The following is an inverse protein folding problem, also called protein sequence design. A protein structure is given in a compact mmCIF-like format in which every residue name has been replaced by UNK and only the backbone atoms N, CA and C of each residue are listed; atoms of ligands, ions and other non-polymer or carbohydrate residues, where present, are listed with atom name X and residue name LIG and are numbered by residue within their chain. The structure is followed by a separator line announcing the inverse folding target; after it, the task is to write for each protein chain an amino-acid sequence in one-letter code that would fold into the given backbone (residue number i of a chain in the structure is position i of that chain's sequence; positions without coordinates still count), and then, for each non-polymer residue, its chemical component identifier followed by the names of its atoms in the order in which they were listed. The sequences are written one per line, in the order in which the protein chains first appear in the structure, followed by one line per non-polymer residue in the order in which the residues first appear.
data_IF_769220460433
#
_entry.id   IF_769220460433
#
_cell.length_a   1.000
_cell.length_b   1.000
_cell.length_c   1.000
_cell.angle_alpha   90.00
_cell.angle_beta   90.00
_cell.angle_gamma   90.00
#
_symmetry.space_group_name_H-M   'P 1'
#
loop_
_entity.id
_entity.type
_entity.pdbx_description
1 polymer ?
#
# COMPACT_ATOMS: atom_id res chain seq x y z
N UNK A 1 11.05 -19.81 7.79
CA UNK A 1 10.58 -18.50 7.88
C UNK A 1 10.09 -17.99 9.03
N UNK A 2 10.24 -16.87 10.15
CA UNK A 2 9.58 -17.07 11.12
C UNK A 2 7.85 -16.32 10.93
N UNK A 3 7.06 -16.71 11.83
CA UNK A 3 5.53 -16.52 11.78
C UNK A 3 5.66 -15.07 11.66
N UNK A 4 4.85 -14.70 10.67
CA UNK A 4 4.34 -13.03 10.77
C UNK A 4 3.39 -12.49 12.00
N UNK A 5 3.98 -10.99 12.78
CA UNK A 5 3.02 -10.99 13.66
C UNK A 5 2.77 -9.65 13.20
N UNK A 6 1.47 -9.49 13.50
CA UNK A 6 0.80 -7.97 13.18
C UNK A 6 1.10 -6.84 13.64
N UNK A 7 1.45 -5.69 12.98
CA UNK A 7 2.10 -4.50 13.59
C UNK A 7 0.77 -3.56 14.73
N UNK A 8 1.19 -2.96 15.34
CA UNK A 8 0.45 -2.31 16.13
C UNK A 8 0.45 -0.60 15.90
N UNK A 9 -0.65 0.36 15.65
CA UNK A 9 -0.93 1.11 14.74
C UNK A 9 -2.28 2.09 15.97
N UNK A 10 -1.73 3.06 16.50
CA UNK A 10 -2.95 4.00 17.71
C UNK A 10 -3.00 5.43 16.46
N UNK A 11 -3.43 5.03 15.90
CA UNK A 11 -4.29 6.16 14.57
C UNK A 11 -5.12 7.06 15.34
N UNK A 12 -5.21 8.08 15.38
CA UNK A 12 -6.13 9.43 14.99
C UNK A 12 -6.47 10.43 13.90
N UNK A 13 -7.26 9.97 13.30
CA UNK A 13 -7.12 10.81 11.54
C UNK A 13 -8.20 11.86 11.52
N UNK A 14 -8.12 13.00 10.43
CA UNK A 14 -8.85 13.40 10.37
C UNK A 14 -9.96 12.95 9.10
N UNK A 15 -11.85 13.07 9.66
CA UNK A 15 -12.05 12.46 8.62
C UNK A 15 -11.88 11.23 8.50
N UNK A 16 -11.73 10.37 9.05
CA UNK A 16 -11.70 8.99 8.83
C UNK A 16 -11.59 8.47 10.58
N UNK A 17 -12.63 7.99 10.43
CA UNK A 17 -13.24 7.48 12.26
C UNK A 17 -12.62 6.37 12.76
N UNK A 18 -12.34 6.17 13.78
CA UNK A 18 -11.98 5.38 14.76
C UNK A 18 -12.39 3.73 14.77
N UNK A 19 -13.89 3.71 14.39
CA UNK A 19 -14.75 2.64 13.44
C UNK A 19 -13.97 2.23 12.66
N UNK A 20 -13.87 3.39 11.32
CA UNK A 20 -13.00 2.22 9.95
C UNK A 20 -11.65 1.93 10.75
N UNK A 21 -10.95 2.42 11.22
CA UNK A 21 -10.02 1.88 11.30
C UNK A 21 -9.97 0.71 11.88
N UNK A 22 -10.09 0.55 13.20
CA UNK A 22 -10.94 -0.91 14.02
C UNK A 22 -11.10 -2.08 13.09
N UNK A 23 -12.21 -1.82 12.28
CA UNK A 23 -12.33 -2.60 11.17
C UNK A 23 -11.66 -2.97 10.00
N UNK A 24 -10.83 -1.75 9.08
CA UNK A 24 -9.74 -1.72 8.62
C UNK A 24 -8.35 -2.54 9.42
N UNK A 25 -8.21 -2.19 10.74
CA UNK A 25 -7.02 -3.28 11.47
C UNK A 25 -7.96 -4.69 11.54
N UNK A 26 -8.81 -5.02 11.92
CA UNK A 26 -9.02 -6.64 12.03
C UNK A 26 -8.95 -7.50 10.21
N UNK A 27 -9.33 -6.67 9.00
CA UNK A 27 -9.03 -6.97 7.78
C UNK A 27 -7.06 -7.53 7.73
N UNK A 28 -6.51 -6.27 7.80
CA UNK A 28 -5.22 -6.54 8.00
C UNK A 28 -4.44 -7.47 8.54
N UNK A 29 -5.42 -7.87 9.94
CA UNK A 29 -5.15 -9.23 11.00
C UNK A 29 -5.13 -10.81 10.23
N UNK A 30 -6.72 -10.17 9.49
CA UNK A 30 -7.14 -11.46 8.27
C UNK A 30 -5.87 -11.60 7.54
N UNK A 31 -5.29 -11.18 6.97
CA UNK A 31 -4.17 -10.94 5.86
C UNK A 31 -2.61 -11.37 6.90
N UNK A 32 -2.32 -11.21 7.90
CA UNK A 32 -1.77 -12.17 8.80
C UNK A 32 -1.48 -13.25 9.16
N UNK A 33 -2.84 -13.72 9.63
CA UNK A 33 -3.25 -14.61 9.69
C UNK A 33 -3.49 -15.64 8.43
N UNK A 34 -3.53 -15.73 7.85
CA UNK A 34 -4.10 -16.09 6.70
C UNK A 34 -2.33 -16.17 5.49
N UNK A 35 -1.91 -15.41 5.67
CA UNK A 35 -0.36 -15.37 5.12
C UNK A 35 0.76 -16.41 6.16
N UNK A 36 0.42 -16.77 7.68
CA UNK A 36 1.04 -17.77 8.18
C UNK A 36 0.36 -19.04 7.90
N UNK A 37 -1.08 -19.06 7.53
CA UNK A 37 -1.52 -20.56 7.46
C UNK A 37 -1.27 -20.73 6.09
N UNK A 38 -1.39 -20.30 4.99
CA UNK A 38 -0.23 -20.85 3.97
C UNK A 38 0.77 -21.07 3.84
N UNK A 39 1.93 -20.32 4.28
CA UNK A 39 3.20 -20.79 4.55
C UNK A 39 3.24 -21.78 5.23
N UNK A 40 2.48 -22.51 6.06
CA UNK A 40 2.52 -23.46 6.61
C UNK A 40 1.88 -24.58 5.95
N UNK A 41 0.95 -24.80 5.09
CA UNK A 41 0.62 -25.51 4.25
C UNK A 41 1.29 -26.07 2.92
N UNK A 42 2.30 -24.83 2.59
CA UNK A 42 3.33 -25.21 1.89
C UNK A 42 4.76 -26.01 2.55
N UNK A 43 4.57 -26.39 3.55
CA UNK A 43 5.63 -27.20 3.60
C UNK A 43 5.70 -28.52 3.69
N UNK A 44 4.30 -29.00 3.56
CA UNK A 44 3.74 -30.36 3.33
C UNK A 44 3.18 -30.36 2.50
N UNK A 45 2.74 -29.67 1.36
CA UNK A 45 1.45 -29.51 0.03
C UNK A 45 2.50 -30.56 -0.89
N UNK A 46 1.98 -31.52 -1.81
CA UNK A 46 2.50 -32.41 -2.41
C UNK A 46 2.92 -31.30 -3.77
N UNK A 47 4.26 -31.33 -3.87
CA UNK A 47 4.94 -30.76 -5.04
C UNK A 47 4.94 -31.28 -6.60
N UNK A 48 5.29 -32.50 -6.00
CA UNK A 48 5.13 -33.46 -7.42
C UNK A 48 3.73 -33.16 -8.14
N UNK A 49 2.62 -32.58 -7.71
CA UNK A 49 1.33 -32.51 -7.79
C UNK A 49 0.87 -31.28 -8.92
N UNK A 50 1.90 -30.57 -8.72
CA UNK A 50 1.99 -28.96 -9.06
C UNK A 50 2.02 -28.94 -10.35
N UNK A 51 0.82 -28.30 -10.93
CA UNK A 51 0.67 -28.07 -12.59
C UNK A 51 0.10 -26.42 -12.82
N UNK A 52 -0.02 -26.13 -13.55
CA UNK A 52 -0.43 -24.92 -14.22
C UNK A 52 -2.19 -24.48 -13.95
N UNK A 53 -2.80 -25.54 -14.49
CA UNK A 53 -4.14 -25.70 -14.77
C UNK A 53 -5.17 -25.63 -13.40
N UNK A 54 -4.54 -26.80 -12.45
CA UNK A 54 -5.11 -26.52 -11.04
C UNK A 54 -4.09 -27.67 -10.30
N UNK A 55 -3.63 -26.92 -9.01
CA UNK A 55 -3.42 -27.96 -7.73
C UNK A 55 -3.30 -27.00 -6.95
N UNK A 56 -3.07 -27.97 -5.78
CA UNK A 56 -3.26 -27.13 -4.60
C UNK A 56 -1.98 -26.40 -4.21
N UNK A 57 -0.77 -26.87 -4.60
CA UNK A 57 0.31 -25.56 -4.63
C UNK A 57 0.25 -24.12 -5.36
N UNK A 58 -0.23 -24.96 -6.71
CA UNK A 58 -0.45 -23.67 -7.78
C UNK A 58 -1.47 -22.43 -6.44
N UNK A 59 -2.81 -22.99 -5.67
CA UNK A 59 -3.68 -22.10 -5.50
C UNK A 59 -2.63 -21.59 -4.58
N UNK A 60 -1.93 -22.25 -3.22
CA UNK A 60 -1.35 -21.71 -2.26
C UNK A 60 -0.39 -20.67 -2.56
N UNK A 61 0.05 -21.08 -3.85
CA UNK A 61 1.45 -19.96 -4.24
C UNK A 61 0.64 -18.92 -4.72
N UNK A 62 -0.81 -18.63 -5.80
CA UNK A 62 -0.96 -17.70 -5.84
C UNK A 62 -1.72 -16.85 -4.33
N UNK A 63 -2.65 -17.28 -3.42
CA UNK A 63 -2.44 -16.98 -2.48
C UNK A 63 -1.67 -16.58 -1.17
N UNK A 64 -0.92 -16.77 -1.98
CA UNK A 64 0.36 -16.58 -0.60
C UNK A 64 1.01 -15.17 -1.55
N UNK A 65 0.84 -14.85 -2.19
CA UNK A 65 0.85 -13.33 -3.29
C UNK A 65 0.30 -12.09 -2.42
N UNK A 66 -1.07 -13.27 -2.78
CA UNK A 66 -2.14 -12.14 -2.25
C UNK A 66 -2.03 -11.23 -1.12
N UNK A 67 -2.09 -12.38 0.05
CA UNK A 67 -2.43 -12.35 1.03
C UNK A 67 -1.05 -11.22 2.04
N UNK A 68 0.37 -11.77 1.46
CA UNK A 68 1.50 -11.22 1.58
C UNK A 68 1.50 -9.79 1.10
N UNK A 69 0.65 -9.47 0.16
CA UNK A 69 0.70 -8.15 -0.88
C UNK A 69 -0.34 -7.34 0.17
N UNK A 70 -1.65 -7.68 0.60
CA UNK A 70 -2.13 -7.35 1.23
C UNK A 70 -1.60 -6.93 2.64
N UNK A 71 -0.68 -7.62 3.14
CA UNK A 71 -0.06 -7.21 4.41
C UNK A 71 0.87 -6.33 4.70
N UNK A 72 1.61 -6.03 3.53
CA UNK A 72 2.67 -4.86 3.15
C UNK A 72 2.24 -3.89 2.98
N UNK A 73 1.02 -3.94 1.93
CA UNK A 73 0.41 -2.83 1.26
C UNK A 73 -0.81 -2.38 2.63
N UNK A 74 -1.44 -2.86 3.85
CA UNK A 74 -1.90 -2.73 5.00
C UNK A 74 -0.61 -1.81 5.67
N UNK A 75 0.90 -2.45 5.90
CA UNK A 75 1.48 -1.91 6.79
C UNK A 75 1.90 -0.37 6.06
N UNK A 76 2.49 -0.42 4.83
CA UNK A 76 2.84 0.95 4.40
C UNK A 76 1.68 2.13 4.51
N UNK A 77 0.23 1.29 4.17
CA UNK A 77 -1.05 2.37 4.41
C UNK A 77 -1.11 3.21 5.73
N UNK A 78 -1.14 2.34 6.68
CA UNK A 78 -0.95 2.81 8.17
C UNK A 78 0.03 3.47 8.60
N UNK A 79 1.44 3.20 8.29
CA UNK A 79 2.59 3.83 8.62
C UNK A 79 2.66 5.24 7.90
N UNK A 80 1.80 5.64 6.71
CA UNK A 80 1.99 6.69 6.50
C UNK A 80 0.91 7.73 6.30
N UNK A 81 0.27 7.36 7.66
CA UNK A 81 -1.02 8.18 8.19
C UNK A 81 -0.56 8.55 9.42
N UNK A 82 -1.78 10.11 10.01
CA UNK A 82 -1.63 10.47 11.17
C UNK A 82 -0.40 11.65 11.36
N UNK A 83 0.00 12.08 9.61
CA UNK A 83 1.01 13.53 9.31
C UNK A 83 0.18 14.88 9.56
N UNK A 84 0.64 15.92 9.87
CA UNK A 84 -0.22 17.05 9.30
C UNK A 84 -0.41 17.35 7.96
N UNK A 85 -1.26 18.03 8.09
CA UNK A 85 -2.21 18.52 6.73
C UNK A 85 -0.66 19.43 5.99
N UNK A 86 -0.82 18.76 4.41
CA UNK A 86 -0.45 20.25 3.58
C UNK A 86 0.43 19.33 2.82
N UNK A 87 1.62 20.25 1.99
CA UNK A 87 2.77 19.95 1.01
C UNK A 87 3.44 18.72 1.70
N UNK A 88 4.17 18.65 0.96
CA UNK A 88 5.49 17.76 1.66
C UNK A 88 6.85 19.06 1.73
N UNK A 89 7.50 17.80 2.75
CA UNK A 89 8.93 18.89 2.94
C UNK A 89 10.03 17.70 2.43
N UNK A 90 11.24 18.10 2.40
CA UNK A 90 12.85 17.47 2.28
C UNK A 90 12.58 16.92 0.59
N UNK A 91 13.10 15.72 1.04
CA UNK A 91 13.51 15.18 -0.75
C UNK A 91 12.84 14.69 -1.49
N UNK A 92 11.74 14.42 -1.16
CA UNK A 92 9.94 13.92 -1.98
C UNK A 92 9.68 15.26 -2.21
N UNK A 93 9.68 16.58 -1.76
CA UNK A 93 8.80 17.45 -2.24
C UNK A 93 9.70 17.74 -3.33
N UNK A 94 11.31 17.87 -3.43
CA UNK A 94 12.25 17.91 -4.36
C UNK A 94 12.17 16.91 -5.87
N UNK A 95 11.36 15.57 -5.47
CA UNK A 95 11.29 14.55 -6.72
C UNK A 95 9.87 15.12 -7.38
N UNK A 96 8.82 15.43 -6.51
CA UNK A 96 7.82 15.49 -6.73
C UNK A 96 7.71 16.74 -8.02
N UNK A 97 8.33 17.88 -7.35
CA UNK A 97 8.66 18.93 -8.36
C UNK A 97 9.47 18.71 -9.63
N UNK A 98 9.94 18.24 -9.51
CA UNK A 98 11.10 17.93 -10.35
C UNK A 98 10.10 16.75 -11.81
N UNK A 99 9.90 15.43 -11.32
CA UNK A 99 8.88 14.96 -12.15
C UNK A 99 7.44 15.25 -12.38
N UNK A 100 6.73 16.13 -11.87
CA UNK A 100 5.37 16.42 -11.95
C UNK A 100 5.31 17.78 -12.14
N UNK A 101 6.47 18.33 -11.95
CA UNK A 101 6.64 20.38 -12.42
C UNK A 101 6.12 20.88 -11.09
N UNK A 102 5.04 20.06 -10.64
CA UNK A 102 4.69 20.79 -9.03
C UNK A 102 3.84 19.94 -7.84
N UNK A 103 4.13 20.05 -6.69
CA UNK A 103 3.32 19.60 -5.61
C UNK A 103 1.34 19.52 -6.43
N UNK A 104 0.80 20.03 -6.77
CA UNK A 104 -0.68 20.50 -7.06
C UNK A 104 -0.85 19.36 -8.42
N UNK A 105 -0.05 19.83 -9.36
CA UNK A 105 0.12 18.66 -10.74
C UNK A 105 0.18 17.28 -10.17
N UNK A 106 0.97 16.87 -8.78
CA UNK A 106 1.09 15.39 -8.81
C UNK A 106 -0.46 15.16 -7.81
N UNK A 107 -0.66 15.71 -6.62
CA UNK A 107 -2.10 15.60 -6.07
C UNK A 107 -2.73 15.79 -7.11
N UNK A 108 -3.17 16.50 -8.45
CA UNK A 108 -4.57 16.02 -8.99
C UNK A 108 -4.37 14.62 -9.67
N UNK A 109 -3.03 14.46 -10.16
CA UNK A 109 -2.94 12.85 -10.27
C UNK A 109 -2.90 11.71 -10.01
N UNK A 110 -2.44 11.66 -8.87
CA UNK A 110 -2.45 11.25 -7.68
C UNK A 110 -4.02 10.79 -7.19
N UNK A 111 -4.93 11.68 -7.01
CA UNK A 111 -6.05 11.70 -6.57
C UNK A 111 -7.04 11.19 -7.90
N UNK A 112 -6.89 11.57 -9.23
CA UNK A 112 -7.44 10.91 -10.43
C UNK A 112 -6.70 9.71 -10.71
N UNK A 113 -5.65 9.39 -10.06
CA UNK A 113 -5.34 7.17 -9.87
C UNK A 113 -6.37 6.87 -8.79
N UNK A 114 -6.17 7.36 -8.10
CA UNK A 114 -7.09 7.01 -6.75
C UNK A 114 -8.48 6.60 -6.71
N UNK A 115 -8.99 7.93 -8.22
CA UNK A 115 -10.62 7.51 -8.24
C UNK A 115 -10.81 6.30 -9.24
N UNK A 116 -9.63 6.48 -9.88
CA UNK A 116 -9.55 5.11 -10.88
C UNK A 116 -9.16 3.35 -10.78
N UNK A 117 -8.37 3.30 -9.58
CA UNK A 117 -8.31 2.40 -8.51
C UNK A 117 -9.62 1.53 -8.19
N UNK A 118 -9.17 0.29 -8.24
CA UNK A 118 -10.56 -0.36 -7.14
C UNK A 118 -9.91 -0.99 -5.90
N UNK A 119 -8.83 -1.11 -5.80
CA UNK A 119 -7.74 -1.64 -4.99
C UNK A 119 -6.79 -0.46 -4.17
N UNK A 120 -5.20 -0.11 -4.90
CA UNK A 120 -4.65 1.12 -4.59
C UNK A 120 -4.05 1.90 -5.15
N UNK A 121 -3.92 2.80 -4.54
CA UNK A 121 -2.74 3.57 -5.26
C UNK A 121 -1.86 4.29 -4.77
N UNK A 122 -0.49 3.92 -5.56
CA UNK A 122 0.34 3.96 -5.26
C UNK A 122 1.84 4.90 -5.61
N UNK A 123 1.89 5.84 -5.25
CA UNK A 123 3.26 6.50 -5.47
C UNK A 123 4.69 5.80 -5.15
N UNK A 124 5.25 5.59 -6.91
CA UNK A 124 6.46 4.73 -6.20
C UNK A 124 7.77 5.36 -7.28
N UNK A 125 8.60 4.92 -6.59
CA UNK A 125 9.96 5.26 -6.84
C UNK A 125 10.38 4.33 -7.71
N UNK A 126 10.91 4.34 -9.48
CA UNK A 126 11.10 3.53 -10.84
C UNK A 126 12.81 3.51 -10.28
N UNK A 127 13.59 2.61 -10.16
CA UNK A 127 14.83 2.68 -10.08
C UNK A 127 15.48 2.42 -11.30
N UNK A 128 14.91 2.64 -12.60
CA UNK A 128 15.06 2.00 -13.83
C UNK A 128 14.96 3.47 -14.48
N UNK A 129 14.22 4.10 -14.37
CA UNK A 129 14.52 5.94 -14.64
C UNK A 129 14.63 6.78 -14.14
N UNK A 130 14.80 6.42 -12.65
CA UNK A 130 14.93 7.63 -11.52
C UNK A 130 14.11 8.13 -11.40
N UNK A 131 12.46 7.89 -11.53
CA UNK A 131 11.56 8.81 -11.85
C UNK A 131 10.69 8.15 -10.25
N UNK A 132 9.78 9.66 -10.36
CA UNK A 132 8.15 8.89 -9.45
C UNK A 132 7.44 8.57 -10.41
N UNK A 133 6.31 7.96 -10.38
CA UNK A 133 5.20 7.07 -10.80
C UNK A 133 3.75 6.99 -9.94
N UNK A 134 2.47 7.47 -10.11
CA UNK A 134 1.47 6.99 -9.21
C UNK A 134 0.77 5.60 -10.24
N UNK A 135 0.90 4.78 -9.65
CA UNK A 135 0.31 3.10 -9.99
C UNK A 135 -1.01 2.69 -9.37
N UNK A 136 -1.55 2.50 -10.18
CA UNK A 136 -2.97 2.00 -9.71
C UNK A 136 -3.26 0.45 -9.39
N UNK A 137 -3.76 -0.19 -8.69
CA UNK A 137 -3.86 -1.92 -8.15
C UNK A 137 -4.81 -1.85 -8.30
N UNK A 138 -5.32 -3.04 -8.91
CA UNK A 138 -6.73 -3.71 -8.91
C UNK A 138 -6.94 -4.20 -7.71
N UNK A 139 -6.04 -5.52 -7.38
CA UNK A 139 -6.27 -6.20 -6.43
C UNK A 139 -4.82 -6.23 -5.49
N UNK A 140 -4.38 -6.83 -4.35
CA UNK A 140 -3.09 -6.62 -3.78
C UNK A 140 -1.95 -6.88 -4.40
N UNK A 141 -2.27 -8.10 -5.51
CA UNK A 141 -0.89 -8.66 -6.24
C UNK A 141 -1.06 -8.34 -7.71
N UNK A 142 -1.81 -7.45 -8.00
CA UNK A 142 -2.11 -7.11 -9.54
C UNK A 142 -2.08 -5.39 -9.53
N UNK A 143 -1.39 -5.21 -10.59
CA UNK A 143 -0.66 -3.54 -10.84
C UNK A 143 0.29 -3.26 -10.90
N UNK A 144 1.17 -4.27 -9.80
CA UNK A 144 2.33 -3.77 -9.07
C UNK A 144 3.36 -4.06 -10.35
N UNK A 145 4.16 -2.79 -10.86
CA UNK A 145 5.28 -2.79 -11.22
C UNK A 145 6.14 -3.21 -10.47
N UNK A 146 7.59 -4.24 -11.39
CA UNK A 146 8.29 -5.16 -10.71
C UNK A 146 9.72 -3.97 -10.37
N UNK A 147 9.86 -4.41 -9.67
CA UNK A 147 11.48 -3.41 -8.80
C UNK A 147 11.04 -1.91 -8.33
N UNK A 148 9.98 -1.19 -8.77
CA UNK A 148 9.56 -0.17 -8.08
C UNK A 148 9.73 0.09 -6.40
N UNK A 149 9.48 0.83 -5.55
CA UNK A 149 9.71 1.40 -4.39
C UNK A 149 8.65 1.84 -4.29
N UNK A 150 7.34 1.43 -3.57
CA UNK A 150 6.65 2.34 -2.67
C UNK A 150 6.59 2.80 -1.70
N UNK A 151 6.30 4.35 -1.78
CA UNK A 151 6.89 5.50 -0.97
C UNK A 151 5.62 5.71 -0.21
N UNK A 152 4.53 6.04 -1.29
CA UNK A 152 3.26 6.44 -0.46
C UNK A 152 1.84 5.54 -0.82
N UNK A 153 1.43 5.02 -0.09
CA UNK A 153 0.39 3.96 0.04
C UNK A 153 -1.26 4.44 0.38
N UNK A 154 -2.50 4.11 -0.84
CA UNK A 154 -3.58 4.80 -0.75
C UNK A 154 -4.73 3.34 -0.72
N UNK A 155 -5.02 3.13 0.56
CA UNK A 155 -6.05 1.97 0.33
C UNK A 155 -7.25 2.57 -0.74
N UNK A 156 -8.20 2.06 -1.58
CA UNK A 156 -9.36 2.88 -1.88
C UNK A 156 -10.61 1.57 -2.86
N UNK A 157 -9.72 0.14 -1.94
CA UNK A 157 -11.00 -0.70 -1.10
C UNK A 157 -11.81 0.03 -0.65
N UNK A 158 -13.57 -0.51 -0.37
CA UNK A 158 -14.78 0.20 0.20
C UNK A 158 -14.49 -0.20 1.65
N UNK A 159 -13.93 -1.45 2.00
CA UNK A 159 -13.55 -1.71 3.60
C UNK A 159 -12.81 -0.22 3.98
N UNK A 160 -11.76 0.70 3.40
CA UNK A 160 -11.31 1.75 4.02
C UNK A 160 -12.29 2.79 4.17
N UNK A 161 -13.26 3.18 3.61
CA UNK A 161 -13.99 4.07 3.53
C UNK A 161 -15.33 4.35 3.58
N UNK A 162 -15.77 2.88 3.17
CA UNK A 162 -17.46 2.59 3.31
C UNK A 162 -18.33 3.17 4.30
N UNK A 163 -17.51 3.13 5.64
CA UNK A 163 -18.48 3.13 6.76
C UNK A 163 -18.36 4.82 7.17
N UNK A 164 -17.62 5.36 6.76
CA UNK A 164 -17.68 6.88 7.22
C UNK A 164 -18.13 7.79 5.74
N UNK A 165 -17.81 7.42 4.23
CA UNK A 165 -17.99 8.02 3.00
C UNK A 165 -19.02 7.58 2.71
N UNK A 166 -19.60 5.81 2.69
CA UNK A 166 -20.43 5.50 1.73
C UNK A 166 -19.59 4.83 0.76
N UNK A 167 -20.78 5.54 -0.86
CA UNK A 167 -19.93 5.32 -1.65
C UNK A 167 -19.19 7.03 -2.55
N UNK A 168 -19.14 7.78 -1.82
CA UNK A 168 -18.46 9.00 -1.94
C UNK A 168 -16.32 8.75 -1.29
N UNK A 169 -15.91 7.78 -2.77
CA UNK A 169 -14.80 7.52 -2.64
C UNK A 169 -13.52 9.00 -2.94
N UNK A 170 -14.44 10.19 -3.58
CA UNK A 170 -13.82 11.23 -3.42
C UNK A 170 -13.37 12.17 -2.31
N UNK A 171 -14.81 12.37 -1.50
CA UNK A 171 -14.21 12.52 -0.13
C UNK A 171 -13.21 11.67 0.87
N UNK A 172 -13.22 10.22 0.77
CA UNK A 172 -12.09 9.44 1.68
C UNK A 172 -10.70 9.92 0.99
N UNK A 173 -10.65 9.93 -0.37
CA UNK A 173 -9.08 10.36 -0.70
C UNK A 173 -8.78 11.70 0.04
N UNK A 174 -9.69 13.14 -0.70
CA UNK A 174 -9.05 13.99 0.21
C UNK A 174 -9.48 14.42 1.73
N UNK A 175 -9.88 13.45 2.48
CA UNK A 175 -9.43 13.10 4.18
C UNK A 175 -7.85 12.50 4.18
N UNK A 176 -7.70 11.14 3.11
CA UNK A 176 -6.61 10.73 3.29
C UNK A 176 -5.13 11.72 2.81
N UNK A 177 -5.71 12.72 2.04
CA UNK A 177 -4.31 13.34 1.52
C UNK A 177 -4.18 14.79 2.52
N UNK A 178 -5.69 14.65 3.49
CA UNK A 178 -4.97 15.51 4.97
C UNK A 178 -4.36 14.62 5.95
N UNK A 179 -4.50 13.84 6.05
CA UNK A 179 -3.47 12.77 7.01
C UNK A 179 -2.33 12.02 6.70
N UNK A 180 -1.22 12.96 5.50
CA UNK A 180 -0.29 11.98 4.97
C UNK A 180 0.58 12.30 5.84
N UNK A 181 1.38 11.03 6.87
CA UNK A 181 2.81 11.61 7.13
C UNK A 181 4.03 11.73 5.97
N UNK A 182 4.37 13.22 5.62
CA UNK A 182 5.55 12.90 4.64
C UNK A 182 6.83 12.25 5.55
N UNK A 183 7.19 12.68 6.67
CA UNK A 183 8.40 12.21 6.86
C UNK A 183 8.68 10.64 6.92
N UNK A 184 7.59 9.49 6.89
CA UNK A 184 7.69 8.12 6.63
C UNK A 184 7.50 8.19 5.34
N UNK A 185 6.94 9.04 4.35
CA UNK A 185 7.49 8.66 2.61
C UNK A 185 9.31 9.16 2.70
N UNK A 186 9.43 10.51 3.16
CA UNK A 186 10.94 10.90 2.96
C UNK A 186 11.98 9.74 3.78
N UNK A 187 11.80 9.17 4.73
CA UNK A 187 12.25 8.30 5.59
C UNK A 187 12.44 6.80 4.63
N UNK A 188 11.53 6.27 3.85
CA UNK A 188 11.40 5.26 2.69
C UNK A 188 12.13 5.59 1.59
N UNK A 189 12.35 7.21 0.88
CA UNK A 189 13.44 6.86 0.30
C UNK A 189 14.82 7.44 0.48
N UNK A 190 15.07 7.96 1.44
CA UNK A 190 16.17 8.00 2.02
C UNK A 190 17.05 6.34 2.65
N UNK A 191 16.29 5.99 2.97
CA UNK A 191 16.52 4.48 3.34
C UNK A 191 17.04 3.78 1.78
N UNK A 192 16.40 3.87 0.97
CA UNK A 192 16.42 3.36 -0.65
C UNK A 192 17.96 4.02 -0.85
N UNK A 193 18.15 5.25 -0.80
CA UNK A 193 19.39 5.28 -1.30
C UNK A 193 20.58 5.33 -0.68
N UNK A 194 20.52 5.55 1.34
CA UNK A 194 21.34 5.02 1.81
C UNK A 194 22.02 2.97 1.23
N UNK A 195 21.15 2.14 1.14
CA UNK A 195 21.38 0.42 0.96
C UNK A 195 22.30 0.90 -0.83
N UNK A 196 21.94 1.81 -1.55
CA UNK A 196 22.28 1.64 -2.90
C UNK A 196 23.17 2.93 -2.95
N UNK A 197 23.93 3.68 -2.06
CA UNK A 197 24.88 4.75 -2.02
C UNK A 197 26.13 3.64 -1.91
N UNK A 198 26.47 3.19 -2.91
CA UNK A 198 28.08 2.39 -2.62
C UNK A 198 28.83 3.36 -3.98
#
# INVERSE_FOLDING_TARGET
MDKLVAKKYNLVLRGISQRTLEEHYKLYNGYVDKTNEIREKLKTVDRSKANASYSEYRELKLEETYNLDGVKLHELYFENLGGPSGAPDGIIASMIAFDFGSFENWKEDFIACGIASRGWTVLCFDPLDLKLHNYLQDFHNQGVVSRTIPLLVLDTYEHAYFIDYGSDKKSYIEAFMNNIKWEEVNKRVTSWIEMHSF
#
